data_IF_577802103192
#
_entry.id   IF_577802103192
#
_cell.length_a   1.000
_cell.length_b   1.000
_cell.length_c   1.000
_cell.angle_alpha   90.00
_cell.angle_beta   90.00
_cell.angle_gamma   90.00
#
_symmetry.space_group_name_H-M   'P 1'
#
loop_
_entity.id
_entity.type
_entity.pdbx_description
1 polymer ?
#
# COMPACT_ATOMS: atom_id res chain seq x y z
N UNK A 1 2.11 -25.80 -1.13
CA UNK A 1 2.57 -25.00 -1.20
C UNK A 1 2.23 -23.71 -1.12
N UNK A 2 2.35 -22.73 -0.25
CA UNK A 2 1.25 -21.59 0.03
C UNK A 2 1.85 -20.56 -1.16
N UNK A 3 1.01 -19.82 -1.86
CA UNK A 3 1.27 -18.88 -2.57
C UNK A 3 1.48 -17.55 -1.96
N UNK A 4 1.09 -17.78 -0.34
CA UNK A 4 0.98 -16.67 0.65
C UNK A 4 2.94 -17.02 1.70
N UNK A 5 2.80 -15.75 1.81
CA UNK A 5 3.67 -15.25 3.29
C UNK A 5 3.11 -14.58 4.37
N UNK A 6 2.56 -15.01 5.62
CA UNK A 6 2.40 -14.30 6.62
C UNK A 6 3.55 -14.47 7.69
N UNK A 7 3.99 -13.38 8.09
CA UNK A 7 4.66 -13.00 9.04
C UNK A 7 4.50 -11.79 10.19
N UNK A 8 5.04 -11.98 11.27
CA UNK A 8 4.99 -10.40 11.99
C UNK A 8 6.73 -9.56 11.76
N UNK A 9 6.57 -8.41 12.23
CA UNK A 9 7.40 -7.86 12.83
C UNK A 9 7.87 -6.42 13.25
N UNK A 10 8.30 -6.49 14.18
CA UNK A 10 8.46 -4.95 14.89
C UNK A 10 8.09 -3.41 14.30
N UNK A 11 7.41 -2.16 14.15
CA UNK A 11 7.51 -1.02 13.88
C UNK A 11 8.99 -0.57 14.36
N UNK A 12 9.68 -0.58 13.22
CA UNK A 12 10.97 0.40 13.43
C UNK A 12 10.45 2.33 13.59
N UNK A 13 9.37 2.85 13.66
CA UNK A 13 8.90 3.83 14.51
C UNK A 13 8.15 3.84 16.37
N UNK A 14 8.13 2.57 16.44
CA UNK A 14 7.32 2.12 17.87
C UNK A 14 7.87 0.67 18.18
N UNK A 15 8.71 0.05 18.48
CA UNK A 15 9.13 -1.63 18.84
C UNK A 15 8.31 -1.91 19.51
N UNK A 16 6.83 -1.30 20.45
CA UNK A 16 5.53 -2.23 21.07
C UNK A 16 5.14 -2.10 20.24
N UNK A 17 4.89 -1.76 18.71
CA UNK A 17 3.61 -2.24 18.13
C UNK A 17 4.36 -3.49 16.77
N UNK A 18 3.44 -4.17 16.84
CA UNK A 18 3.73 -5.28 15.74
C UNK A 18 2.97 -4.99 14.34
N UNK A 19 3.71 -5.24 13.11
CA UNK A 19 2.89 -5.37 12.09
C UNK A 19 2.91 -6.55 11.81
N UNK A 20 1.68 -7.09 11.12
CA UNK A 20 1.16 -7.98 10.52
C UNK A 20 1.65 -8.01 9.15
N UNK A 21 2.23 -9.03 8.19
CA UNK A 21 2.70 -8.66 7.13
C UNK A 21 2.27 -10.32 6.02
N UNK A 22 1.12 -9.59 4.85
CA UNK A 22 0.93 -10.74 4.55
C UNK A 22 1.26 -10.47 3.05
N UNK A 23 2.48 -11.40 2.24
CA UNK A 23 2.55 -11.59 1.02
C UNK A 23 2.02 -12.38 0.17
N UNK A 24 1.69 -12.33 -1.45
CA UNK A 24 1.17 -12.79 -2.24
C UNK A 24 2.67 -12.97 -2.82
N UNK A 25 3.11 -14.40 -3.00
CA UNK A 25 4.76 -14.07 -3.83
C UNK A 25 4.52 -13.83 -4.75
N UNK A 26 3.69 -14.59 -5.83
CA UNK A 26 3.72 -14.52 -7.50
C UNK A 26 3.28 -12.85 -7.32
N UNK A 27 2.58 -11.80 -6.81
CA UNK A 27 2.41 -10.39 -7.19
C UNK A 27 3.39 -10.27 -6.70
N UNK A 28 3.64 -10.29 -5.73
CA UNK A 28 5.16 -9.59 -5.48
C UNK A 28 6.42 -9.79 -6.52
N UNK A 29 6.67 -10.68 -6.67
CA UNK A 29 7.47 -11.31 -7.83
C UNK A 29 7.13 -10.28 -9.17
N UNK A 30 6.20 -10.22 -9.69
CA UNK A 30 5.98 -9.50 -10.48
C UNK A 30 5.82 -7.91 -10.68
N UNK A 31 5.26 -7.82 -9.75
CA UNK A 31 4.97 -6.24 -9.44
C UNK A 31 6.83 -5.99 -9.08
N UNK A 32 7.62 -6.64 -8.40
CA UNK A 32 9.22 -6.13 -8.40
C UNK A 32 9.76 -6.04 -9.63
N UNK A 33 9.27 -6.96 -10.59
CA UNK A 33 9.90 -7.06 -11.90
C UNK A 33 9.43 -6.04 -13.12
N UNK A 34 7.99 -5.91 -12.89
CA UNK A 34 7.66 -4.65 -13.34
C UNK A 34 8.01 -2.87 -13.50
N UNK A 35 8.69 -3.07 -12.29
CA UNK A 35 9.10 -1.84 -11.58
C UNK A 35 10.51 -1.99 -11.20
N UNK A 36 11.45 -3.13 -11.65
CA UNK A 36 12.64 -3.61 -11.60
C UNK A 36 13.65 -2.47 -11.34
N UNK A 37 13.71 -1.58 -12.46
CA UNK A 37 15.02 -0.03 -11.99
C UNK A 37 14.93 0.90 -10.97
N UNK A 38 13.20 0.98 -10.40
CA UNK A 38 12.72 1.62 -9.62
C UNK A 38 13.37 0.95 -8.04
N UNK A 39 12.98 -0.49 -8.12
CA UNK A 39 13.83 -1.45 -6.65
C UNK A 39 15.31 -0.81 -6.90
N UNK A 40 15.90 -1.16 -8.38
CA UNK A 40 17.78 -1.15 -7.78
C UNK A 40 17.75 0.77 -7.92
N UNK A 41 17.48 1.57 -8.58
CA UNK A 41 17.33 2.59 -8.06
C UNK A 41 17.72 3.28 -6.39
N UNK A 42 16.58 2.65 -6.22
CA UNK A 42 16.11 3.00 -4.71
C UNK A 42 17.10 2.37 -3.55
N UNK A 43 17.14 1.05 -3.76
CA UNK A 43 17.95 0.11 -3.23
C UNK A 43 19.32 0.16 -3.37
N UNK A 44 19.93 0.83 -4.59
CA UNK A 44 21.31 0.85 -4.87
C UNK A 44 22.24 0.09 -4.88
N UNK A 45 21.15 -1.28 -5.32
CA UNK A 45 21.94 -2.83 -5.78
C UNK A 45 21.27 -3.17 -7.01
N UNK A 46 21.92 -4.18 -7.71
CA UNK A 46 21.14 -4.95 -8.50
C UNK A 46 20.11 -5.65 -7.93
N UNK A 47 18.72 -6.15 -8.25
CA UNK A 47 17.75 -6.60 -7.90
C UNK A 47 17.10 -7.75 -8.50
N UNK A 48 16.80 -9.25 -8.01
CA UNK A 48 16.27 -10.42 -8.23
C UNK A 48 14.81 -10.29 -7.74
N UNK A 49 14.18 -10.59 -8.02
CA UNK A 49 12.94 -10.21 -7.21
C UNK A 49 12.44 -11.33 -6.72
N UNK A 50 12.80 -12.79 -7.02
CA UNK A 50 12.84 -13.68 -5.83
C UNK A 50 14.07 -13.72 -4.90
N UNK A 51 15.38 -13.35 -5.05
CA UNK A 51 16.06 -12.78 -3.62
C UNK A 51 15.54 -12.15 -2.34
N UNK A 52 15.11 -10.92 -3.50
CA UNK A 52 14.23 -9.69 -2.76
C UNK A 52 13.01 -9.87 -1.87
N UNK A 53 12.58 -10.98 -2.25
CA UNK A 53 11.04 -11.76 -0.97
C UNK A 53 11.94 -12.39 -0.75
N UNK A 54 12.81 -13.40 -0.60
CA UNK A 54 13.41 -14.22 0.40
C UNK A 54 14.00 -13.15 1.79
N UNK A 55 14.65 -11.93 1.32
CA UNK A 55 15.40 -11.18 1.59
C UNK A 55 14.55 -10.78 2.89
N UNK A 56 13.00 -10.17 2.36
CA UNK A 56 11.84 -9.83 2.85
C UNK A 56 11.32 -10.55 4.16
N UNK A 57 11.29 -12.02 3.81
CA UNK A 57 11.19 -13.30 4.77
C UNK A 57 11.68 -13.16 5.59
N UNK A 58 13.51 -12.70 5.89
CA UNK A 58 14.27 -13.16 6.40
C UNK A 58 14.73 -11.66 7.43
N UNK A 59 14.89 -10.45 7.14
CA UNK A 59 15.27 -9.87 7.76
C UNK A 59 13.98 -8.99 8.07
N UNK A 60 12.75 -9.10 7.46
CA UNK A 60 11.44 -8.16 7.30
C UNK A 60 11.71 -7.38 6.36
N UNK A 61 10.15 -6.66 5.69
CA UNK A 61 10.02 -5.81 4.76
C UNK A 61 10.28 -4.64 5.07
N UNK A 62 10.34 -4.11 6.29
CA UNK A 62 10.84 -2.41 6.64
C UNK A 62 12.25 -2.15 6.19
N UNK A 63 12.74 -3.11 7.36
CA UNK A 63 14.57 -3.26 6.70
C UNK A 63 14.76 -3.55 5.15
N UNK A 64 14.44 -4.60 4.57
CA UNK A 64 14.71 -5.07 3.13
C UNK A 64 14.32 -3.29 1.83
N UNK A 65 13.19 -2.49 2.71
CA UNK A 65 12.93 -1.85 1.75
C UNK A 65 13.22 -0.58 1.90
N UNK A 66 14.33 -0.25 2.88
CA UNK A 66 14.71 0.99 3.96
C UNK A 66 13.62 1.81 4.32
N UNK A 67 12.33 1.42 4.66
CA UNK A 67 11.17 2.43 4.91
C UNK A 67 10.86 3.25 3.67
N UNK A 68 11.06 2.42 2.20
CA UNK A 68 10.78 3.71 1.50
C UNK A 68 9.34 3.35 0.97
N UNK A 69 8.47 4.50 1.17
CA UNK A 69 7.30 4.98 0.85
C UNK A 69 7.14 5.03 -0.69
N UNK A 70 8.44 5.36 -1.78
CA UNK A 70 7.72 4.53 -2.89
C UNK A 70 7.60 3.46 -3.15
N UNK A 71 8.62 2.16 -3.01
CA UNK A 71 8.32 1.38 -2.56
C UNK A 71 7.17 0.43 -2.20
N UNK A 72 7.00 0.76 -1.00
CA UNK A 72 5.48 0.46 -0.40
C UNK A 72 4.54 0.80 -0.80
N UNK A 73 4.51 1.90 -1.76
CA UNK A 73 2.93 2.07 -2.38
C UNK A 73 3.05 1.35 -3.89
N UNK A 74 4.41 1.13 -4.81
CA UNK A 74 4.29 0.21 -5.62
C UNK A 74 3.49 -0.94 -5.28
N UNK A 75 4.06 -1.52 -4.03
CA UNK A 75 3.83 -3.19 -3.46
C UNK A 75 2.70 -3.08 -3.70
N UNK A 76 1.73 -2.23 -2.36
CA UNK A 76 0.50 -2.39 -1.98
C UNK A 76 0.17 -1.86 -3.25
N UNK A 77 0.53 -1.51 -4.49
CA UNK A 77 -0.19 -1.24 -5.68
C UNK A 77 -1.29 -0.23 -6.33
N UNK A 78 -0.39 0.94 -5.50
CA UNK A 78 -0.91 2.49 -5.60
C UNK A 78 -0.29 2.71 -6.82
N UNK A 79 0.28 2.15 -7.83
CA UNK A 79 1.05 2.63 -8.53
C UNK A 79 2.44 3.54 -8.87
N UNK A 80 2.94 3.92 -9.84
CA UNK A 80 4.11 4.49 -9.59
C UNK A 80 3.84 5.73 -9.49
N UNK A 81 2.99 6.52 -10.33
CA UNK A 81 2.41 7.91 -9.95
C UNK A 81 2.28 8.09 -8.56
N UNK A 82 1.16 7.69 -8.01
CA UNK A 82 0.56 8.24 -6.57
C UNK A 82 1.74 7.72 -5.37
N UNK A 83 2.58 6.67 -5.77
CA UNK A 83 3.88 6.00 -4.59
C UNK A 83 4.90 7.48 -5.10
N UNK A 84 5.57 7.61 -6.09
CA UNK A 84 6.26 9.03 -6.24
C UNK A 84 5.69 10.38 -5.89
N UNK A 85 4.45 10.25 -6.04
CA UNK A 85 3.67 11.86 -5.30
C UNK A 85 3.78 11.67 -3.33
N UNK A 86 3.20 10.61 -3.08
CA UNK A 86 3.17 9.99 -1.81
C UNK A 86 5.02 10.42 -0.95
N UNK A 87 6.14 9.89 -1.80
CA UNK A 87 6.97 9.39 -1.09
C UNK A 87 7.62 11.41 -1.38
N UNK A 88 6.70 12.09 -1.60
CA UNK A 88 7.57 13.33 -1.85
C UNK A 88 6.57 14.57 -0.72
N UNK A 89 5.35 13.57 0.01
CA UNK A 89 4.43 14.71 1.09
C UNK A 89 5.41 15.78 1.58
N UNK A 90 6.38 15.28 2.67
CA UNK A 90 7.09 16.33 3.31
C UNK A 90 7.80 17.21 2.76
N UNK A 91 8.23 17.44 1.42
CA UNK A 91 9.09 18.25 0.67
C UNK A 91 8.18 19.39 0.42
N UNK A 92 6.91 18.73 -0.09
CA UNK A 92 6.09 19.36 -0.54
C UNK A 92 4.99 20.64 0.24
N UNK A 93 5.87 20.46 1.68
CA UNK A 93 4.67 20.65 3.12
C UNK A 93 3.13 20.66 2.74
N UNK A 94 2.70 19.48 2.17
CA UNK A 94 1.34 18.63 2.55
C UNK A 94 1.12 18.33 3.83
N UNK A 95 0.65 19.66 4.61
CA UNK A 95 0.10 19.52 5.99
C UNK A 95 -1.15 18.58 5.90
N UNK A 96 -0.71 17.90 7.07
CA UNK A 96 -1.99 16.66 7.23
C UNK A 96 -3.24 17.05 7.43
N UNK A 97 -3.94 16.54 6.81
CA UNK A 97 -5.26 16.97 6.43
C UNK A 97 -6.02 17.00 7.71
N UNK A 98 -5.99 17.80 8.51
CA UNK A 98 -7.13 17.68 9.77
C UNK A 98 -7.96 16.87 10.41
N UNK A 99 -7.86 15.82 10.96
CA UNK A 99 -8.71 14.83 11.13
C UNK A 99 -10.01 15.30 11.53
N UNK A 100 -10.36 16.31 11.90
CA UNK A 100 -11.44 17.09 12.64
C UNK A 100 -12.38 17.61 11.52
N UNK A 101 -12.24 17.43 10.06
CA UNK A 101 -13.14 17.41 8.88
C UNK A 101 -12.93 15.98 8.05
N UNK A 102 -14.15 15.45 9.44
CA UNK A 102 -14.76 13.96 8.70
C UNK A 102 -16.30 14.94 8.47
N UNK A 103 -16.44 14.97 7.56
CA UNK A 103 -17.70 15.49 7.37
C UNK A 103 -18.11 14.22 7.13
N UNK A 104 -19.41 14.02 6.88
CA UNK A 104 -20.22 12.68 6.47
C UNK A 104 -20.50 12.89 4.53
N UNK A 105 -19.82 13.46 4.19
CA UNK A 105 -19.97 13.36 2.60
C UNK A 105 -18.34 12.42 2.09
N UNK A 106 -18.51 11.16 1.80
CA UNK A 106 -17.32 10.96 1.24
C UNK A 106 -17.10 10.99 0.01
N UNK A 107 -17.42 11.98 -0.85
CA UNK A 107 -16.96 12.41 -2.11
C UNK A 107 -16.18 14.04 -1.74
N UNK A 108 -15.89 15.09 -0.57
CA UNK A 108 -15.59 15.73 -0.78
C UNK A 108 -14.27 16.01 -0.75
N UNK A 109 -13.66 16.62 -1.36
CA UNK A 109 -12.50 16.79 -1.99
C UNK A 109 -11.62 18.28 -2.05
N UNK A 110 -10.75 17.78 -0.85
CA UNK A 110 -9.97 19.68 -0.53
C UNK A 110 -9.18 19.93 -1.73
N UNK A 111 -9.20 20.82 -2.44
CA UNK A 111 -8.42 21.69 -3.32
C UNK A 111 -7.79 22.73 -2.51
N UNK A 112 -6.45 22.68 -2.77
CA UNK A 112 -6.07 23.95 -2.20
C UNK A 112 -5.14 24.53 -3.75
N UNK A 113 -5.00 25.54 -4.20
CA UNK A 113 -5.69 25.75 -5.68
C UNK A 113 -3.97 26.82 -5.84
N UNK A 114 -2.95 26.18 -5.58
CA UNK A 114 -1.57 26.49 -5.86
C UNK A 114 -1.00 24.85 -6.10
N UNK A 115 -1.35 24.86 -7.58
CA UNK A 115 -0.89 23.74 -8.50
C UNK A 115 -0.84 21.94 -8.48
N UNK A 116 -2.29 22.12 -8.39
CA UNK A 116 -2.85 20.78 -8.88
C UNK A 116 -2.55 18.83 -8.11
N UNK A 117 -2.49 18.94 -6.93
CA UNK A 117 -2.24 17.85 -6.34
C UNK A 117 -3.35 17.47 -5.30
N UNK A 118 -4.41 16.74 -5.71
CA UNK A 118 -5.31 16.76 -5.21
C UNK A 118 -5.07 15.63 -3.93
N UNK A 119 -5.58 15.75 -2.62
CA UNK A 119 -5.52 15.13 -1.78
C UNK A 119 -6.90 14.58 -1.06
N UNK A 120 -6.74 13.12 -2.20
CA UNK A 120 -7.61 12.22 -2.01
C UNK A 120 -7.64 11.15 -0.08
N UNK A 121 -7.78 11.37 0.82
CA UNK A 121 -7.51 10.09 1.89
C UNK A 121 -8.29 8.92 1.28
N UNK A 122 -8.19 8.06 0.81
CA UNK A 122 -8.48 6.40 0.51
C UNK A 122 -8.39 6.14 1.12
N UNK A 123 -9.76 6.14 2.61
CA UNK A 123 -9.47 5.00 3.63
C UNK A 123 -9.75 3.46 3.30
N UNK A 124 -8.94 3.00 3.53
CA UNK A 124 -8.31 2.82 4.97
C UNK A 124 -7.08 3.50 5.17
N UNK A 125 -6.48 3.82 4.19
CA UNK A 125 -5.12 4.12 3.98
C UNK A 125 -4.59 5.04 3.30
N UNK A 126 -4.15 6.58 4.23
CA UNK A 126 -3.65 7.76 4.03
C UNK A 126 -2.80 7.97 3.11
N UNK A 127 -2.63 7.35 1.74
CA UNK A 127 -2.58 7.69 0.79
C UNK A 127 -2.50 9.08 -0.44
N UNK A 128 -1.54 9.38 -0.28
CA UNK A 128 -1.50 10.43 -1.88
C UNK A 128 -1.67 10.15 -2.90
N UNK A 129 -2.69 10.56 -3.83
CA UNK A 129 -3.09 10.37 -5.14
C UNK A 129 -3.29 11.48 -6.40
N UNK A 130 -3.15 11.70 -7.32
CA UNK A 130 -3.52 12.29 -8.30
C UNK A 130 -4.88 12.05 -8.67
N UNK A 131 -6.01 12.81 -8.43
CA UNK A 131 -7.36 12.69 -8.80
C UNK A 131 -7.73 12.74 -10.59
N UNK A 132 -6.55 13.52 -11.29
CA UNK A 132 -7.29 13.49 -12.66
C UNK A 132 -6.44 12.70 -12.89
N UNK A 133 -5.70 11.53 -13.15
CA UNK A 133 -4.54 10.75 -13.29
C UNK A 133 -5.53 9.66 -14.03
N UNK A 134 -5.07 9.12 -15.29
CA UNK A 134 -5.54 7.49 -15.44
C UNK A 134 -5.59 6.60 -14.47
N UNK A 135 -4.20 6.61 -14.03
CA UNK A 135 -4.03 5.69 -12.84
C UNK A 135 -4.81 5.74 -11.53
N UNK A 136 -5.18 6.79 -10.84
CA UNK A 136 -5.79 6.70 -9.93
C UNK A 136 -7.20 6.23 -10.09
N UNK A 137 -7.71 7.06 -11.23
CA UNK A 137 -8.90 6.24 -12.00
C UNK A 137 -9.25 5.03 -11.89
N UNK A 138 -8.36 4.95 -12.63
CA UNK A 138 -8.57 3.15 -12.75
C UNK A 138 -8.47 2.25 -11.61
N UNK A 139 -7.77 3.37 -10.09
CA UNK A 139 -7.60 2.12 -9.07
C UNK A 139 -8.61 2.46 -8.30
N UNK A 140 -9.45 3.52 -8.60
CA UNK A 140 -10.74 3.87 -7.69
C UNK A 140 -11.71 2.59 -8.48
N UNK A 141 -11.95 2.94 -9.79
CA UNK A 141 -12.73 1.50 -9.88
C UNK A 141 -12.15 -0.05 -9.43
N UNK A 142 -11.24 -0.61 -9.67
CA UNK A 142 -10.66 -1.61 -9.08
C UNK A 142 -10.82 -1.71 -7.95
N UNK A 143 -10.61 -0.63 -6.73
CA UNK A 143 -11.06 -1.18 -5.41
C UNK A 143 -12.54 -1.14 -4.99
N UNK A 144 -12.92 -0.08 -5.57
CA UNK A 144 -14.59 -0.24 -5.32
C UNK A 144 -15.06 -1.29 -6.01
N UNK A 145 -14.55 -2.14 -6.89
CA UNK A 145 -15.38 -3.30 -7.15
C UNK A 145 -14.87 -4.35 -6.59
N UNK A 146 -13.59 -4.79 -5.75
CA UNK A 146 -12.98 -4.86 -4.61
C UNK A 146 -13.76 -4.76 -3.86
N UNK A 147 -13.98 -4.13 -3.19
CA UNK A 147 -14.94 -3.52 -1.59
C UNK A 147 -16.11 -4.25 -1.98
N UNK A 148 -16.62 -3.97 -3.13
CA UNK A 148 -18.21 -4.74 -3.46
C UNK A 148 -18.26 -5.95 -3.42
N UNK A 149 -17.21 -6.53 -3.98
CA UNK A 149 -17.22 -8.25 -3.58
C UNK A 149 -16.71 -8.82 -2.19
N UNK A 150 -15.92 -8.17 -1.49
CA UNK A 150 -15.23 -8.39 -0.15
C UNK A 150 -16.47 -8.36 1.12
N UNK A 151 -17.60 -7.15 0.89
CA UNK A 151 -19.06 -6.78 1.49
C UNK A 151 -19.86 -8.02 1.17
N UNK A 152 -20.08 -8.12 -0.12
CA UNK A 152 -21.04 -8.93 -0.43
C UNK A 152 -20.70 -10.47 -0.04
N UNK A 153 -19.23 -10.99 -0.10
CA UNK A 153 -19.02 -12.68 0.38
C UNK A 153 -18.72 -12.45 2.31
N UNK A 154 -18.82 -11.39 3.16
CA UNK A 154 -18.42 -11.30 4.19
C UNK A 154 -19.46 -10.24 5.01
N UNK A 155 -20.81 -10.69 4.66
CA UNK A 155 -22.01 -9.70 5.33
C UNK A 155 -22.15 -10.22 6.57
N UNK A 156 -21.62 -9.05 7.70
CA UNK A 156 -22.39 -8.82 8.57
C UNK A 156 -21.32 -9.13 10.27
N UNK A 157 -20.06 -10.34 9.84
CA UNK A 157 -19.56 -10.87 11.24
C UNK A 157 -18.08 -10.35 10.68
N UNK A 158 -17.14 -10.32 11.66
CA UNK A 158 -15.99 -9.81 12.36
C UNK A 158 -15.34 -10.67 11.21
N UNK A 159 -14.80 -9.95 10.22
CA UNK A 159 -13.86 -10.42 9.08
C UNK A 159 -12.51 -11.07 9.30
N UNK A 160 -11.76 -10.74 10.03
CA UNK A 160 -10.25 -11.56 10.33
C UNK A 160 -10.35 -12.62 11.12
N UNK A 161 -11.34 -13.29 11.58
CA UNK A 161 -11.75 -14.16 12.17
C UNK A 161 -12.20 -15.50 10.85
N UNK A 162 -12.85 -15.32 9.91
CA UNK A 162 -13.37 -16.09 8.87
C UNK A 162 -12.28 -16.18 7.97
N UNK A 163 -11.19 -14.89 7.21
CA UNK A 163 -10.13 -15.07 6.53
C UNK A 163 -9.37 -15.80 6.86
N UNK A 164 -8.83 -15.79 8.28
CA UNK A 164 -7.44 -16.43 9.37
C UNK A 164 -8.28 -18.01 9.40
N UNK A 165 -9.27 -18.86 9.68
CA UNK A 165 -9.54 -19.87 9.56
C UNK A 165 -9.51 -20.20 8.28
N UNK A 166 -9.97 -20.28 7.06
CA UNK A 166 -9.62 -20.20 5.76
C UNK A 166 -8.38 -20.43 5.00
N UNK A 167 -7.73 -19.62 5.54
CA UNK A 167 -6.09 -19.51 4.91
C UNK A 167 -5.65 -20.25 6.18
N UNK A 168 -6.13 -20.91 7.26
CA UNK A 168 -5.41 -22.16 8.22
C UNK A 168 -6.00 -23.75 7.57
N UNK A 169 -6.93 -24.16 7.13
CA UNK A 169 -7.94 -25.34 6.40
C UNK A 169 -7.26 -25.45 5.16
N UNK A 170 -5.95 -25.34 4.84
CA UNK A 170 -5.46 -25.79 3.44
C UNK A 170 -3.78 -25.67 3.80
#
# INVERSE_FOLDING_TARGET
>A
MSHFVLFEEPSNKSPQVRLIVLIHKPLFIKTVNDHLKIFEDVLQKEVLAEKLLEEVCIKGVQHTLKCSDLLYGILLGYGKGNSTLFSQKSKRKIFSINPAVRNDDPDQIFFNDQESCVMIPYHPINFLVNSTTAETKNLKTTYREADKKILATYKLNNLLPIVFQKLSSE
#
